data_IF_759000499500
#
_entry.id   IF_759000499500
#
_cell.length_a   1.000
_cell.length_b   1.000
_cell.length_c   1.000
_cell.angle_alpha   90.00
_cell.angle_beta   90.00
_cell.angle_gamma   90.00
#
_symmetry.space_group_name_H-M   'P 1'
#
loop_
_entity.id
_entity.type
_entity.pdbx_description
1 polymer ?
#
# COMPACT_ATOMS: atom_id res chain seq x y z
N UNK A 1 7.13 -13.22 24.08
CA UNK A 1 6.20 -12.99 22.76
C UNK A 1 4.95 -12.30 22.36
N UNK A 2 5.82 -11.23 22.19
CA UNK A 2 4.97 -9.68 22.20
C UNK A 2 3.93 -10.02 20.96
N UNK A 3 2.52 -9.67 20.99
CA UNK A 3 1.31 -9.65 19.93
C UNK A 3 1.75 -8.52 19.26
N UNK A 4 2.69 -8.55 17.89
CA UNK A 4 1.98 -7.49 17.23
C UNK A 4 0.62 -7.68 16.46
N UNK A 5 0.23 -6.76 16.87
CA UNK A 5 -0.93 -6.28 16.07
C UNK A 5 -0.97 -6.59 14.38
N UNK A 6 -1.92 -6.90 13.70
CA UNK A 6 -1.78 -7.12 12.41
C UNK A 6 -1.95 -5.80 11.30
N UNK A 7 -2.29 -4.55 12.32
CA UNK A 7 -2.71 -3.05 11.71
C UNK A 7 -2.63 -1.86 12.94
N UNK A 8 -2.78 -1.14 12.84
CA UNK A 8 -2.61 -0.26 14.10
C UNK A 8 -3.11 0.92 13.59
N UNK A 9 -4.36 1.71 14.08
CA UNK A 9 -4.16 3.20 13.86
C UNK A 9 -4.04 3.81 14.66
N UNK A 10 -3.42 4.77 14.85
CA UNK A 10 -3.29 6.28 15.77
C UNK A 10 -3.98 7.42 14.90
N UNK A 11 -4.97 7.97 15.81
CA UNK A 11 -6.02 9.36 14.85
C UNK A 11 -5.09 10.13 15.87
N UNK A 12 -5.47 11.30 14.64
CA UNK A 12 -4.48 12.76 14.41
C UNK A 12 -5.59 13.74 15.21
N UNK A 13 -5.46 14.82 14.51
CA UNK A 13 -6.52 15.69 15.11
C UNK A 13 -7.97 15.36 14.11
N UNK A 14 -9.00 15.83 15.27
CA UNK A 14 -10.43 15.32 15.20
C UNK A 14 -11.17 16.76 14.45
N UNK A 15 -10.83 17.29 13.51
CA UNK A 15 -11.91 18.86 12.85
C UNK A 15 -12.72 17.72 12.07
N UNK A 16 -14.05 18.08 11.98
CA UNK A 16 -14.96 17.44 12.11
C UNK A 16 -15.46 16.95 10.93
N UNK A 17 -14.90 17.23 9.37
CA UNK A 17 -14.79 16.46 8.09
C UNK A 17 -13.55 15.56 7.52
N UNK A 18 -12.80 15.97 8.25
CA UNK A 18 -10.76 15.39 7.74
C UNK A 18 -10.41 14.54 8.91
N UNK A 19 -10.48 13.10 8.76
CA UNK A 19 -9.47 11.43 9.39
C UNK A 19 -8.48 12.09 8.85
N UNK A 20 -7.45 12.68 9.59
CA UNK A 20 -6.41 12.57 9.58
C UNK A 20 -5.37 11.66 10.49
N UNK A 21 -4.52 10.84 10.47
CA UNK A 21 -3.84 9.76 11.52
C UNK A 21 -2.43 9.06 10.93
N UNK A 22 -2.08 8.12 11.21
CA UNK A 22 -1.19 7.16 10.96
C UNK A 22 -1.77 5.76 10.82
N UNK A 23 -1.50 5.01 9.56
CA UNK A 23 -1.85 3.44 9.59
C UNK A 23 -0.37 3.08 9.88
N UNK A 24 -0.33 2.10 10.64
CA UNK A 24 0.87 1.26 10.87
C UNK A 24 1.05 0.21 10.49
N UNK A 25 1.47 -0.77 10.00
CA UNK A 25 1.36 -2.30 9.42
C UNK A 25 3.02 -3.02 9.58
N UNK A 26 2.92 -4.35 10.35
CA UNK A 26 4.02 -5.02 10.85
C UNK A 26 5.02 -4.59 9.58
N UNK A 27 6.63 -4.39 9.23
CA UNK A 27 7.27 -4.35 8.43
C UNK A 27 7.00 -3.39 7.00
N UNK A 28 6.20 -2.69 7.01
CA UNK A 28 6.30 -1.05 6.28
C UNK A 28 6.38 -0.09 6.70
N UNK A 29 6.09 0.94 5.77
CA UNK A 29 6.57 1.99 6.34
C UNK A 29 5.17 2.48 7.06
N UNK A 30 4.55 3.44 7.72
CA UNK A 30 3.66 4.03 8.28
C UNK A 30 2.64 4.82 7.12
N UNK A 31 1.38 4.94 7.17
CA UNK A 31 1.00 5.53 6.18
C UNK A 31 0.20 7.00 7.18
N UNK A 32 0.36 8.09 6.60
CA UNK A 32 -0.13 9.15 6.78
C UNK A 32 -1.53 9.34 6.19
N UNK A 33 -2.19 9.51 7.02
CA UNK A 33 -3.99 9.66 6.55
C UNK A 33 -4.10 11.49 6.08
N UNK A 34 -4.73 11.32 5.15
CA UNK A 34 -4.92 10.88 4.26
C UNK A 34 -3.89 10.86 3.10
N UNK A 35 -4.11 9.79 2.54
CA UNK A 35 -2.57 9.69 1.72
C UNK A 35 -2.94 9.02 0.28
N UNK A 36 -2.88 9.20 -0.61
CA UNK A 36 -2.50 8.35 -2.04
C UNK A 36 -1.83 6.97 -2.08
N UNK A 37 -2.73 5.97 -2.37
CA UNK A 37 -2.13 4.83 -3.05
C UNK A 37 -2.02 4.75 -4.75
N UNK A 38 -0.90 4.74 -5.00
CA UNK A 38 -0.79 4.88 -6.69
C UNK A 38 -1.40 3.90 -7.23
N UNK A 39 -2.35 3.88 -8.51
CA UNK A 39 -3.03 2.44 -9.25
C UNK A 39 -1.75 1.40 -9.73
N UNK A 40 -1.52 0.23 -9.49
CA UNK A 40 -0.81 -0.29 -10.28
C UNK A 40 -1.06 -1.49 -10.65
N UNK A 41 -0.48 -1.80 -11.76
CA UNK A 41 -0.82 -3.28 -12.61
C UNK A 41 0.00 -4.20 -13.35
N UNK A 42 0.09 -5.49 -13.13
CA UNK A 42 1.21 -6.33 -12.96
C UNK A 42 2.83 -6.46 -12.30
N UNK A 43 1.87 -5.21 -11.20
CA UNK A 43 2.83 -4.85 -10.05
C UNK A 43 4.45 -3.57 -10.63
N UNK A 44 3.32 -2.55 -11.30
CA UNK A 44 4.20 -1.23 -11.78
C UNK A 44 2.75 -0.53 -12.27
N UNK A 45 3.40 0.93 -11.59
CA UNK A 45 1.89 2.02 -12.27
C UNK A 45 2.51 1.88 -13.60
N UNK A 46 1.17 2.34 -14.48
CA UNK A 46 1.66 1.99 -15.88
C UNK A 46 2.06 3.56 -16.23
N UNK A 47 3.06 3.85 -17.32
CA UNK A 47 3.95 5.04 -17.93
C UNK A 47 4.77 5.34 -16.94
N UNK A 48 5.42 5.12 -15.96
CA UNK A 48 6.00 5.59 -14.75
C UNK A 48 7.28 4.32 -14.86
N UNK A 49 8.48 5.00 -15.02
CA UNK A 49 9.48 3.66 -14.61
C UNK A 49 9.80 3.89 -13.13
N UNK A 50 9.91 2.71 -12.35
CA UNK A 50 10.41 2.52 -10.90
C UNK A 50 11.30 3.66 -10.49
N UNK A 51 12.32 4.08 -11.47
CA UNK A 51 13.31 5.27 -11.16
C UNK A 51 12.69 6.58 -10.99
N UNK A 52 11.66 6.32 -11.67
CA UNK A 52 10.55 8.15 -11.74
C UNK A 52 9.92 8.24 -10.65
N UNK A 53 9.57 6.68 -10.02
CA UNK A 53 8.65 7.06 -8.59
C UNK A 53 9.34 7.04 -7.78
N UNK A 54 10.70 6.52 -7.35
CA UNK A 54 11.63 6.49 -6.21
C UNK A 54 11.99 7.70 -6.59
N UNK A 55 12.15 8.89 -7.53
CA UNK A 55 12.76 9.88 -7.51
C UNK A 55 11.85 11.04 -7.42
N UNK A 56 10.93 11.16 -7.41
CA UNK A 56 10.19 12.18 -8.10
C UNK A 56 8.52 12.18 -7.01
N UNK A 57 8.22 10.50 -6.71
CA UNK A 57 7.19 10.74 -6.09
C UNK A 57 7.06 10.29 -4.26
N UNK A 58 6.43 10.57 -3.93
CA UNK A 58 6.42 10.33 -2.03
C UNK A 58 5.34 9.65 -1.89
N UNK A 59 5.11 8.01 -2.78
CA UNK A 59 4.53 6.81 -2.46
C UNK A 59 4.80 6.57 -1.87
N UNK A 60 3.27 6.00 -0.32
CA UNK A 60 4.03 5.33 -0.05
C UNK A 60 3.40 3.41 0.10
N UNK A 61 2.69 3.62 -0.82
CA UNK A 61 2.25 2.29 -1.38
C UNK A 61 1.73 1.81 -2.58
N UNK A 62 1.26 0.96 -3.61
CA UNK A 62 0.08 1.21 -4.58
C UNK A 62 -0.70 0.23 -4.49
N UNK A 63 -1.82 0.64 -4.74
CA UNK A 63 -3.24 -0.38 -4.69
C UNK A 63 -3.12 -1.17 -6.06
N UNK A 64 -3.13 -2.91 -5.86
CA UNK A 64 -2.99 -3.49 -7.22
C UNK A 64 -4.53 -4.26 -7.61
N UNK A 65 -5.17 -4.21 -8.16
CA UNK A 65 -6.09 -4.93 -8.64
C UNK A 65 -6.14 -6.36 -8.70
N UNK A 66 -6.95 -7.13 -7.74
CA UNK A 66 -7.14 -7.94 -8.10
C UNK A 66 -7.34 -9.02 -9.40
N UNK A 67 -7.95 -8.78 -10.25
CA UNK A 67 -7.86 -9.32 -11.68
C UNK A 67 -6.80 -9.07 -12.25
N UNK A 68 -5.64 -8.32 -12.34
CA UNK A 68 -4.63 -8.08 -12.62
C UNK A 68 -3.35 -9.43 -12.17
N UNK A 69 -4.03 -9.97 -10.64
CA UNK A 69 -3.03 -11.00 -10.59
C UNK A 69 -2.77 -12.27 -10.88
N UNK A 70 -2.88 -12.49 -12.43
CA UNK A 70 -2.66 -13.65 -12.82
C UNK A 70 -1.77 -14.49 -12.66
N UNK A 71 -0.94 -14.30 -11.67
CA UNK A 71 0.06 -15.41 -11.51
C UNK A 71 0.48 -16.35 -10.56
N UNK A 72 -0.59 -16.12 -9.50
CA UNK A 72 -1.02 -17.13 -8.20
C UNK A 72 -1.99 -18.32 -8.49
N UNK A 73 -2.65 -18.18 -9.65
CA UNK A 73 -3.44 -19.56 -9.28
C UNK A 73 -2.75 -20.57 -10.95
N UNK A 74 -1.86 -20.03 -11.56
CA UNK A 74 -1.33 -21.03 -12.61
C UNK A 74 -0.31 -21.93 -11.86
N UNK A 75 0.17 -21.61 -10.66
CA UNK A 75 1.60 -22.81 -10.42
C UNK A 75 0.97 -23.88 -9.20
N UNK A 76 -0.05 -24.01 -9.07
CA UNK A 76 -0.91 -24.97 -8.45
C UNK A 76 -1.33 -26.90 -8.75
N UNK A 77 -0.75 -26.50 -10.61
CA UNK A 77 -1.13 -27.78 -11.10
C UNK A 77 0.43 -28.22 -11.69
N UNK A 78 1.32 -28.49 -11.23
CA UNK A 78 2.70 -29.07 -10.78
C UNK A 78 2.77 -29.70 -9.30
N UNK A 79 2.35 -30.92 -8.96
CA UNK A 79 2.71 -31.15 -8.28
C UNK A 79 2.54 -32.74 -8.16
#
# INVERSE_FOLDING_TARGET
MSEEPMFKFTTGSTSGVVRTGLLSLPNRQAIKTPHYLALASRGAIPHLTQDNVTKHTHICGAYMAAEDCKFVLSQQSLA
#
